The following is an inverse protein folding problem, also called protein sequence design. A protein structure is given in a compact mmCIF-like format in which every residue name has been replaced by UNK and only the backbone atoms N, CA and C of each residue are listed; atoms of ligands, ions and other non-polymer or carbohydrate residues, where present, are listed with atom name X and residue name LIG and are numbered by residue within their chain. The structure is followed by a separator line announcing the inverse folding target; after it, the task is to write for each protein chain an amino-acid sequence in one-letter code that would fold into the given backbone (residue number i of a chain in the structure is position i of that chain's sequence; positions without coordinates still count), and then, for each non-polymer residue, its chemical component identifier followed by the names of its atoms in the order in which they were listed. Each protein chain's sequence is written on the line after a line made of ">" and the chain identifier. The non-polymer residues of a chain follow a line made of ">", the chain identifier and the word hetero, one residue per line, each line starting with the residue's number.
data_IF_573901122473
#
_entry.id   IF_573901122473
#
_cell.length_a   1.000
_cell.length_b   1.000
_cell.length_c   1.000
_cell.angle_alpha   90.00
_cell.angle_beta   90.00
_cell.angle_gamma   90.00
#
_symmetry.space_group_name_H-M   'P 1'
#
loop_
_entity.id
_entity.type
_entity.pdbx_description
1 polymer ?
#
# COMPACT_ATOMS: atom_id res chain seq x y z
N UNK A 1 11.47 -1.64 8.21
CA UNK A 1 10.12 -2.19 7.93
C UNK A 1 9.88 -2.98 7.35
N UNK A 2 10.55 -3.54 5.96
CA UNK A 2 10.65 -4.17 5.31
C UNK A 2 10.50 -5.79 5.93
N UNK A 3 11.12 -6.54 6.83
CA UNK A 3 10.54 -7.44 7.09
C UNK A 3 9.39 -7.77 7.82
N UNK A 4 8.63 -6.68 8.41
CA UNK A 4 6.83 -6.74 9.07
C UNK A 4 6.46 -7.09 8.00
N UNK A 5 6.29 -6.33 6.87
CA UNK A 5 5.80 -6.50 5.24
C UNK A 5 5.77 -7.78 5.13
N UNK A 6 6.98 -8.35 4.97
CA UNK A 6 7.69 -9.53 4.53
C UNK A 6 6.86 -11.24 5.31
N UNK A 7 5.85 -10.28 6.47
CA UNK A 7 5.26 -11.76 6.79
C UNK A 7 6.12 -12.03 8.61
N UNK A 8 7.18 -11.09 8.41
CA UNK A 8 7.83 -11.58 9.92
C UNK A 8 7.97 -10.27 11.13
N UNK A 9 7.54 -10.42 12.11
CA UNK A 9 7.76 -9.51 13.04
C UNK A 9 9.24 -9.08 13.51
N UNK A 10 9.61 -7.78 12.79
CA UNK A 10 11.15 -7.24 13.77
C UNK A 10 11.46 -7.63 15.24
N UNK A 11 10.62 -7.66 16.26
CA UNK A 11 11.50 -7.42 17.18
C UNK A 11 10.99 -9.30 18.19
N UNK A 12 10.11 -10.01 17.49
CA UNK A 12 10.68 -11.63 18.36
C UNK A 12 10.17 -12.51 16.88
N UNK A 13 10.27 -12.16 15.79
CA UNK A 13 10.62 -13.06 14.57
C UNK A 13 9.27 -14.03 14.11
N UNK A 14 8.46 -13.53 14.77
CA UNK A 14 6.72 -14.44 14.73
C UNK A 14 5.69 -13.85 13.35
N UNK A 15 5.19 -14.38 13.24
CA UNK A 15 4.04 -14.12 11.86
C UNK A 15 3.68 -12.93 12.23
N UNK A 16 3.14 -11.83 10.90
CA UNK A 16 2.51 -10.89 11.47
C UNK A 16 1.48 -10.98 9.87
N UNK A 17 0.50 -10.35 10.30
CA UNK A 17 -0.88 -10.01 9.34
C UNK A 17 -1.22 -8.84 9.20
N UNK A 18 -1.64 -9.26 7.78
CA UNK A 18 -1.94 -7.28 7.14
C UNK A 18 -3.45 -7.61 7.55
N UNK A 19 -4.13 -6.67 8.37
CA UNK A 19 -5.45 -6.07 8.14
C UNK A 19 -5.52 -4.81 7.47
N UNK A 20 -6.70 -4.77 6.31
CA UNK A 20 -7.11 -3.70 5.54
C UNK A 20 -8.39 -3.06 6.64
N UNK A 21 -8.07 -1.84 6.80
CA UNK A 21 -9.23 -1.28 7.77
C UNK A 21 -9.96 -0.41 6.98
N UNK A 22 -10.83 -1.58 6.15
CA UNK A 22 -11.79 -0.68 4.90
C UNK A 22 -12.86 0.29 5.69
N UNK A 23 -13.22 0.19 6.89
CA UNK A 23 -13.84 1.43 7.88
C UNK A 23 -13.45 2.39 7.76
N UNK A 24 -11.95 2.67 7.50
CA UNK A 24 -11.47 3.97 7.95
C UNK A 24 -10.76 4.18 6.63
N UNK A 25 -10.95 4.30 5.72
CA UNK A 25 -10.31 4.73 4.02
C UNK A 25 -9.61 5.48 4.14
N UNK A 26 -10.25 6.79 4.73
CA UNK A 26 -10.21 8.32 4.58
C UNK A 26 -8.36 8.47 5.34
N UNK A 27 -7.97 7.65 6.53
CA UNK A 27 -7.22 7.58 7.01
C UNK A 27 -5.79 7.26 6.45
N UNK A 28 -5.17 8.09 7.06
CA UNK A 28 -3.05 7.99 6.11
C UNK A 28 -2.61 6.68 6.58
N UNK A 29 -3.76 5.42 7.51
CA UNK A 29 -3.14 4.46 7.94
C UNK A 29 -4.00 3.43 7.64
N UNK A 30 -4.42 3.35 6.26
CA UNK A 30 -5.41 2.47 6.10
C UNK A 30 -4.65 0.30 5.91
N UNK A 31 -3.79 0.59 6.48
CA UNK A 31 -2.94 -0.87 6.16
C UNK A 31 -2.27 -0.84 7.84
N UNK A 32 -2.61 -2.11 8.55
CA UNK A 32 -2.38 -2.57 9.58
C UNK A 32 -1.67 -3.57 10.06
N UNK A 33 -0.11 -3.51 10.39
CA UNK A 33 0.61 -4.82 9.98
C UNK A 33 0.32 -5.36 11.89
N UNK A 34 -0.04 -6.69 12.13
CA UNK A 34 0.15 -6.82 13.72
C UNK A 34 1.10 -8.12 13.84
N UNK A 35 1.74 -8.23 14.53
CA UNK A 35 2.47 -9.84 14.94
C UNK A 35 1.26 -10.68 15.86
N UNK A 36 1.29 -11.98 15.21
CA UNK A 36 0.22 -12.68 16.17
C UNK A 36 1.13 -13.44 17.15
N UNK A 37 2.64 -13.07 17.37
CA UNK A 37 3.40 -13.09 19.22
C UNK A 37 3.31 -12.22 19.92
N UNK A 38 3.52 -11.16 19.63
CA UNK A 38 4.20 -9.56 20.99
C UNK A 38 2.87 -8.99 20.20
N UNK A 39 3.13 -7.70 21.18
CA UNK A 39 2.26 -6.39 21.00
C UNK A 39 2.88 -5.39 19.82
N UNK A 40 3.85 -6.23 18.89
CA UNK A 40 4.04 -5.17 17.89
C UNK A 40 2.89 -4.59 16.62
N UNK A 41 2.26 -3.21 17.00
CA UNK A 41 1.45 -2.92 15.68
C UNK A 41 1.89 -1.46 15.17
N UNK A 42 1.46 -1.84 13.38
CA UNK A 42 2.49 -0.28 13.20
C UNK A 42 0.96 -0.54 11.59
N UNK A 43 0.63 1.00 12.03
CA UNK A 43 -0.13 1.65 10.77
C UNK A 43 0.71 1.95 9.66
N UNK A 44 0.56 1.99 8.32
CA UNK A 44 1.28 2.02 7.24
C UNK A 44 0.21 3.11 6.39
N UNK A 45 1.01 3.95 5.56
CA UNK A 45 0.30 4.84 4.55
C UNK A 45 0.58 3.71 3.14
N UNK A 46 -0.83 3.60 2.20
CA UNK A 46 -0.63 2.94 1.10
C UNK A 46 1.17 2.68 0.08
N UNK A 47 0.87 4.12 -0.07
CA UNK A 47 1.80 4.42 -0.93
C UNK A 47 2.95 3.78 -0.63
N UNK A 48 3.60 4.22 0.62
CA UNK A 48 4.76 3.96 0.92
C UNK A 48 5.09 2.37 1.14
N UNK A 49 3.85 1.59 1.09
CA UNK A 49 3.68 0.22 1.45
C UNK A 49 4.19 -0.10 -0.37
N UNK A 50 3.56 0.01 -1.35
CA UNK A 50 3.37 -0.30 -2.53
C UNK A 50 4.43 -0.34 -3.45
N UNK A 51 5.64 0.67 -3.18
CA UNK A 51 6.56 1.28 -4.05
C UNK A 51 7.51 0.25 -3.83
N UNK A 52 7.62 -1.06 -2.76
CA UNK A 52 8.28 -2.30 -3.10
C UNK A 52 7.72 -3.36 -4.04
N UNK A 53 6.13 -3.43 -4.56
CA UNK A 53 6.23 -3.86 -6.20
C UNK A 53 6.65 -2.78 -7.21
N UNK A 54 7.62 -3.53 -8.23
CA UNK A 54 8.08 -2.85 -9.05
C UNK A 54 7.49 -2.51 -9.98
N UNK A 55 6.40 -3.02 -10.35
CA UNK A 55 5.00 -2.46 -11.15
C UNK A 55 4.76 -1.30 -10.89
N UNK A 56 4.80 -1.02 -9.34
CA UNK A 56 4.16 0.36 -8.96
C UNK A 56 5.16 0.95 -9.23
N UNK A 57 6.36 0.75 -8.74
CA UNK A 57 7.51 1.48 -8.29
C UNK A 57 7.75 2.23 -9.95
N UNK A 58 7.92 1.31 -11.12
CA UNK A 58 7.81 2.06 -12.40
C UNK A 58 6.76 2.87 -12.92
N UNK A 59 5.53 2.73 -12.69
CA UNK A 59 4.72 3.34 -12.90
C UNK A 59 4.59 4.83 -12.17
N UNK A 60 5.13 4.47 -11.47
CA UNK A 60 5.02 6.14 -10.24
C UNK A 60 6.45 7.00 -11.53
N UNK A 61 7.00 6.16 -11.59
CA UNK A 61 8.38 7.15 -12.15
C UNK A 61 7.73 7.25 -13.71
N UNK A 62 6.98 6.65 -14.09
CA UNK A 62 6.32 7.10 -15.28
C UNK A 62 5.58 8.23 -15.39
N UNK A 63 4.65 8.56 -14.39
CA UNK A 63 3.82 9.77 -13.91
C UNK A 63 5.13 11.10 -13.31
N UNK A 64 6.10 10.43 -13.32
CA UNK A 64 7.08 11.74 -12.62
C UNK A 64 6.96 11.69 -11.30
N UNK A 65 6.71 10.54 -10.77
CA UNK A 65 6.87 10.47 -9.42
C UNK A 65 7.76 9.71 -8.83
N UNK A 66 9.00 9.85 -8.57
CA UNK A 66 10.19 9.47 -8.03
C UNK A 66 9.63 8.23 -7.33
N UNK A 67 10.17 7.33 -7.03
CA UNK A 67 9.59 6.16 -5.87
C UNK A 67 10.91 6.00 -4.78
N UNK A 68 12.06 6.65 -5.03
CA UNK A 68 13.15 7.00 -4.32
C UNK A 68 13.20 7.65 -3.04
N UNK A 69 12.36 8.59 -3.31
CA UNK A 69 12.14 9.53 -2.11
C UNK A 69 11.59 9.06 -1.21
N UNK A 70 11.62 10.25 0.13
CA UNK A 70 11.13 9.89 1.00
C UNK A 70 9.60 10.05 1.00
N UNK A 71 9.52 8.76 1.99
CA UNK A 71 7.77 8.52 2.14
C UNK A 71 6.56 9.13 2.82
N UNK A 72 7.17 10.25 3.41
CA UNK A 72 6.75 11.07 3.75
C UNK A 72 6.44 12.57 2.51
N UNK A 73 6.69 12.35 1.31
CA UNK A 73 6.93 13.19 0.53
C UNK A 73 6.11 12.08 -0.61
N UNK A 74 6.05 10.90 -0.95
CA UNK A 74 5.14 10.63 -1.72
C UNK A 74 3.66 11.02 -1.44
N UNK A 75 3.12 11.10 -2.69
CA UNK A 75 1.60 11.85 -2.44
C UNK A 75 0.53 11.13 -1.89
N UNK A 76 -0.72 11.41 -1.18
CA UNK A 76 -1.35 10.55 -0.82
C UNK A 76 -2.13 10.06 -1.73
N UNK A 77 -2.36 8.66 -2.11
CA UNK A 77 -3.28 8.27 -2.52
C UNK A 77 -5.29 8.57 -2.32
N UNK A 78 -5.65 8.69 -3.70
CA UNK A 78 -6.99 8.89 -3.39
C UNK A 78 -7.76 7.44 -3.18
N UNK A 79 -8.23 6.63 -1.84
CA UNK A 79 -8.51 5.17 -1.82
C UNK A 79 -10.09 5.15 -1.59
N UNK A 80 -10.06 4.09 -2.28
CA UNK A 80 -11.52 3.34 -2.98
C UNK A 80 -11.38 1.79 -2.90
N UNK A 81 -12.84 1.62 -2.19
CA UNK A 81 -13.28 -0.12 -2.24
C UNK A 81 -13.65 -0.50 -3.52
N UNK A 82 -13.20 -1.27 -4.86
CA UNK A 82 -13.78 -1.18 -5.79
C UNK A 82 -14.96 -2.74 -5.19
N UNK A 83 -14.20 -3.58 -4.86
CA UNK A 83 -15.32 -4.77 -4.16
C UNK A 83 -15.05 -5.24 -2.99
N UNK A 84 -15.87 -5.44 -2.85
CA UNK A 84 -15.75 -6.35 -1.10
C UNK A 84 -15.77 -7.88 -1.06
N UNK A 85 -16.33 -8.31 -2.16
CA UNK A 85 -16.27 -10.31 -2.17
C UNK A 85 -16.00 -10.25 -3.90
N UNK A 86 -14.80 -10.76 -4.25
CA UNK A 86 -13.41 -10.57 -3.59
C UNK A 86 -13.32 -9.09 -3.19
N UNK A 87 -12.34 -8.73 -1.63
CA UNK A 87 -11.94 -8.36 -1.63
C UNK A 87 -10.72 -7.05 -2.63
N UNK A 88 -11.11 -5.60 -3.29
CA UNK A 88 -10.53 -4.93 -3.92
C UNK A 88 -10.63 -3.85 -3.04
N UNK A 89 -9.30 -2.98 -3.74
CA UNK A 89 -9.17 -1.86 -3.11
C UNK A 89 -8.27 -1.03 -4.46
N UNK A 90 -8.47 0.30 -4.50
CA UNK A 90 -8.02 1.14 -5.72
C UNK A 90 -7.29 2.22 -5.25
N UNK A 91 -6.00 2.73 -5.18
CA UNK A 91 -5.35 4.04 -5.02
C UNK A 91 -5.21 4.65 -6.26
N UNK A 92 -5.69 5.62 -6.46
CA UNK A 92 -5.64 6.55 -7.43
C UNK A 92 -4.38 7.91 -6.90
N UNK A 93 -3.50 7.90 -7.85
CA UNK A 93 -2.59 8.28 -7.49
C UNK A 93 -2.19 9.44 -8.88
N UNK A 94 -2.42 10.90 -8.70
CA UNK A 94 -2.12 11.71 -9.53
C UNK A 94 -0.69 12.54 -9.75
N UNK A 95 0.17 12.16 -10.76
CA UNK A 95 1.25 12.90 -11.18
C UNK A 95 1.32 13.69 -12.06
N UNK A 96 2.30 14.33 -12.71
CA UNK A 96 2.53 15.43 -13.72
C UNK A 96 1.21 15.40 -15.03
N UNK A 97 -0.23 15.38 -14.48
CA UNK A 97 -1.08 15.91 -15.35
C UNK A 97 -1.37 14.34 -15.64
N UNK A 98 -0.88 13.33 -15.32
CA UNK A 98 -1.28 11.43 -15.44
C UNK A 98 -1.38 10.97 -14.48
N UNK A 99 -2.69 9.94 -14.39
CA UNK A 99 -2.96 9.26 -13.02
C UNK A 99 -2.74 7.99 -13.27
N UNK A 100 -2.17 7.16 -12.53
CA UNK A 100 -2.25 5.44 -12.10
C UNK A 100 -3.06 5.21 -10.96
N UNK A 101 -3.97 3.93 -11.15
CA UNK A 101 -4.61 3.49 -10.67
C UNK A 101 -4.16 2.06 -10.29
N UNK A 102 -3.99 1.69 -8.98
CA UNK A 102 -3.31 0.51 -8.53
C UNK A 102 -4.15 -0.17 -7.65
N UNK A 103 -4.96 -1.71 -8.06
CA UNK A 103 -5.74 -2.08 -7.59
C UNK A 103 -5.18 -3.25 -6.30
N UNK A 104 -5.49 -3.63 -5.31
CA UNK A 104 -4.97 -4.67 -4.54
C UNK A 104 -6.02 -5.62 -3.94
N UNK A 105 -5.61 -6.68 -3.71
CA UNK A 105 -6.39 -7.80 -2.56
C UNK A 105 -6.55 -7.56 -0.96
N UNK A 106 -7.26 -8.59 -0.72
CA UNK A 106 -7.61 -8.55 0.90
C UNK A 106 -6.15 -8.17 1.42
N UNK A 107 -5.01 -9.20 0.91
CA UNK A 107 -4.14 -9.30 1.39
C UNK A 107 -2.66 -8.36 1.21
N UNK A 108 -3.06 -7.66 0.48
CA UNK A 108 -2.14 -6.27 0.28
C UNK A 108 -1.41 -6.63 -1.09
N UNK A 109 -1.63 -7.83 -1.74
CA UNK A 109 -1.11 -8.38 -3.03
C UNK A 109 -1.69 -7.28 -4.48
N UNK A 110 -0.20 -6.75 -4.93
CA UNK A 110 -0.77 -5.99 -6.32
C UNK A 110 -1.47 -6.49 -7.34
N UNK A 111 -2.53 -6.40 -7.94
CA UNK A 111 -3.05 -7.05 -8.69
C UNK A 111 -3.38 -6.37 -10.26
N UNK A 112 -3.22 -5.08 -10.53
CA UNK A 112 -3.32 -4.61 -11.73
C UNK A 112 -2.73 -3.18 -11.46
N UNK A 113 -1.55 -1.88 -12.34
CA UNK A 113 -1.70 -0.95 -12.22
C UNK A 113 -1.64 -0.55 -13.44
N UNK A 114 -2.54 0.38 -13.61
CA UNK A 114 -2.98 1.21 -15.10
C UNK A 114 -2.99 2.28 -14.87
N UNK A 115 -1.96 2.77 -16.13
CA UNK A 115 -1.87 4.57 -16.54
C UNK A 115 -3.05 4.90 -17.29
N UNK A 116 -3.44 6.15 -16.71
CA UNK A 116 -4.66 6.46 -17.62
C UNK A 116 -3.85 7.40 -18.41
N UNK A 117 -3.82 6.85 -19.70
CA UNK A 117 -3.85 7.45 -21.18
C UNK A 117 -4.77 8.40 -21.87
#
# INVERSE_FOLDING_TARGET
>A
MAMAREGQCPFCTGATTVDLRLDEIETDHLIEIACDTCTFLVGVAPLPALVFDERVAGALDDVGIDPERYDWELPTPTTRVASRDPVRIEFDVSGDGTAITIVVDEGFGVRSVDTGQ
#
